data_IF_623963630012
#
_entry.id   IF_623963630012
#
_cell.length_a   1.000
_cell.length_b   1.000
_cell.length_c   1.000
_cell.angle_alpha   90.00
_cell.angle_beta   90.00
_cell.angle_gamma   90.00
#
_symmetry.space_group_name_H-M   'P 1'
#
loop_
_entity.id
_entity.type
_entity.pdbx_description
1 polymer ?
#
# COMPACT_ATOMS: atom_id res chain seq x y z
N UNK A 1 -14.99 22.51 6.40
CA UNK A 1 -15.11 20.70 5.78
C UNK A 1 -13.40 20.60 5.61
N UNK A 2 -12.53 19.56 6.18
CA UNK A 2 -11.58 19.77 6.15
C UNK A 2 -10.82 18.97 4.53
N UNK A 3 -10.20 19.90 3.78
CA UNK A 3 -9.92 19.38 2.43
C UNK A 3 -8.88 18.64 2.27
N UNK A 4 -8.50 16.83 2.07
CA UNK A 4 -7.85 16.14 2.01
C UNK A 4 -6.74 16.48 1.04
N UNK A 5 -5.92 16.51 0.53
CA UNK A 5 -4.87 16.45 0.06
C UNK A 5 -4.16 15.46 -0.03
N UNK A 6 -3.42 14.78 -1.46
CA UNK A 6 -2.80 13.69 -1.49
C UNK A 6 -0.75 14.86 -1.86
N UNK A 7 -0.01 14.06 -1.45
CA UNK A 7 1.20 14.07 -1.58
C UNK A 7 1.91 12.92 -1.81
N UNK A 8 2.95 13.03 -2.78
CA UNK A 8 3.74 11.71 -2.91
C UNK A 8 4.90 11.27 -1.77
N UNK A 9 4.81 10.13 -0.96
CA UNK A 9 6.05 10.23 -0.10
C UNK A 9 7.56 10.24 -0.97
N UNK A 10 8.19 11.07 -0.21
CA UNK A 10 9.38 11.51 -0.81
C UNK A 10 10.60 11.98 0.12
N UNK A 11 11.79 12.53 0.03
CA UNK A 11 12.67 13.19 1.32
C UNK A 11 11.84 13.97 2.24
N UNK A 12 11.43 15.20 0.92
CA UNK A 12 10.48 16.01 1.95
C UNK A 12 9.37 16.44 2.45
N UNK A 13 8.55 14.99 2.28
CA UNK A 13 7.64 14.38 3.04
C UNK A 13 7.52 13.54 4.11
N UNK A 14 8.65 12.61 4.13
CA UNK A 14 9.11 11.65 5.19
C UNK A 14 8.41 12.03 6.46
N UNK A 15 8.37 13.21 7.17
CA UNK A 15 8.17 13.52 8.27
C UNK A 15 6.64 13.26 8.34
N UNK A 16 5.88 13.55 7.61
CA UNK A 16 4.80 13.43 7.75
C UNK A 16 4.30 11.94 7.55
N UNK A 17 4.70 11.21 6.61
CA UNK A 17 4.92 9.52 6.58
C UNK A 17 5.33 8.74 8.32
N UNK A 18 6.57 9.47 9.14
CA UNK A 18 7.18 9.16 9.79
C UNK A 18 6.43 9.33 10.99
N UNK A 19 5.66 10.72 11.34
CA UNK A 19 5.06 10.54 12.56
C UNK A 19 3.69 10.49 12.34
N UNK A 20 2.88 9.96 11.15
CA UNK A 20 1.90 9.06 11.20
C UNK A 20 2.09 7.45 11.53
N UNK A 21 3.55 6.43 11.23
CA UNK A 21 3.47 5.97 11.61
C UNK A 21 3.93 5.63 13.06
N UNK A 22 4.79 6.53 13.55
CA UNK A 22 5.19 6.88 15.37
C UNK A 22 3.69 6.52 15.64
N UNK A 23 2.87 7.48 15.85
CA UNK A 23 1.76 7.44 16.49
C UNK A 23 0.93 6.34 16.64
N UNK A 24 1.53 4.88 15.58
CA UNK A 24 1.23 3.89 15.65
C UNK A 24 1.82 3.23 15.87
N UNK A 25 2.83 3.20 17.35
CA UNK A 25 4.44 2.33 17.16
C UNK A 25 4.72 1.78 15.96
N UNK A 26 5.39 2.11 14.74
CA UNK A 26 5.55 1.77 13.57
C UNK A 26 4.51 0.84 12.75
N UNK A 27 3.48 1.01 13.24
CA UNK A 27 2.04 0.14 12.65
C UNK A 27 2.46 -1.07 12.66
N UNK A 28 1.53 -2.43 12.60
CA UNK A 28 1.67 -3.65 12.48
C UNK A 28 2.76 -4.60 13.08
N UNK A 29 3.08 -4.15 14.34
CA UNK A 29 4.16 -4.36 15.02
C UNK A 29 5.19 -3.80 14.91
N UNK A 30 5.85 -2.93 14.09
CA UNK A 30 6.69 -1.94 13.68
C UNK A 30 7.80 -2.33 12.78
N UNK A 31 6.45 -2.68 11.79
CA UNK A 31 6.59 -2.81 10.45
C UNK A 31 7.05 -1.66 9.81
N UNK A 32 6.87 -0.38 10.04
CA UNK A 32 7.21 0.60 8.87
C UNK A 32 6.98 0.45 7.48
N UNK A 33 5.66 -0.05 7.11
CA UNK A 33 5.55 -0.62 5.85
C UNK A 33 6.71 -1.07 5.05
N UNK A 34 7.93 -1.83 5.53
CA UNK A 34 8.93 -2.34 5.02
C UNK A 34 8.65 -3.92 4.85
N UNK A 35 7.82 -4.84 4.76
CA UNK A 35 7.51 -6.06 4.86
C UNK A 35 7.38 -6.89 3.55
N UNK A 36 6.99 -5.71 2.45
CA UNK A 36 6.34 -6.11 0.87
C UNK A 36 7.95 -5.89 0.03
N UNK A 37 9.04 -4.61 0.88
CA UNK A 37 10.35 -4.11 0.40
C UNK A 37 10.86 -5.62 0.86
N UNK A 38 10.92 -6.45 1.46
CA UNK A 38 12.11 -7.16 2.18
C UNK A 38 11.24 -8.46 1.63
N UNK A 39 12.47 -9.78 1.42
CA UNK A 39 12.38 -11.23 1.53
C UNK A 39 12.51 -11.73 2.54
N UNK A 40 11.54 -12.92 2.79
CA UNK A 40 11.23 -13.51 4.25
C UNK A 40 13.24 -13.67 4.74
N UNK A 41 14.17 -13.78 4.44
CA UNK A 41 15.68 -13.89 4.78
C UNK A 41 16.08 -12.42 5.40
N UNK A 42 15.75 -11.60 4.79
CA UNK A 42 15.88 -10.30 4.97
C UNK A 42 15.07 -9.03 5.91
N UNK A 43 14.01 -9.68 6.59
CA UNK A 43 13.09 -9.34 7.31
C UNK A 43 13.95 -8.98 8.38
N UNK A 44 13.69 -7.75 9.23
CA UNK A 44 13.77 -7.89 10.86
C UNK A 44 12.61 -7.18 11.12
N UNK A 45 12.44 -7.86 12.72
CA UNK A 45 11.43 -7.71 13.71
C UNK A 45 11.46 -6.16 14.38
N UNK A 46 12.52 -5.30 14.42
CA UNK A 46 13.26 -4.16 14.90
C UNK A 46 12.71 -3.30 14.39
N UNK A 47 11.61 -1.94 15.23
CA UNK A 47 10.93 -1.10 14.67
C UNK A 47 11.99 -0.19 14.23
N UNK A 48 13.00 0.15 14.81
CA UNK A 48 14.03 1.27 14.56
C UNK A 48 15.03 0.53 13.14
N UNK A 49 15.35 -0.56 13.34
CA UNK A 49 15.98 -1.00 11.75
C UNK A 49 14.60 -0.68 10.67
N UNK A 50 13.46 -1.38 10.97
CA UNK A 50 12.30 -0.67 10.11
C UNK A 50 12.64 0.59 9.43
N UNK A 51 12.32 1.64 10.33
CA UNK A 51 12.10 2.96 10.49
C UNK A 51 13.11 3.04 9.84
N UNK A 52 14.92 2.90 9.68
CA UNK A 52 16.36 3.10 8.84
C UNK A 52 15.85 2.88 7.58
N UNK A 53 15.29 1.40 7.56
CA UNK A 53 14.98 0.86 5.82
C UNK A 53 14.45 1.48 5.30
N UNK A 54 13.29 1.68 5.75
CA UNK A 54 12.32 2.65 5.13
C UNK A 54 12.55 4.46 4.46
N UNK A 55 13.32 4.72 5.73
CA UNK A 55 13.78 5.97 5.47
C UNK A 55 14.76 6.21 4.13
N UNK A 56 15.74 4.92 4.09
CA UNK A 56 16.62 4.85 3.24
C UNK A 56 15.94 4.23 1.48
N UNK A 57 15.41 3.54 1.81
CA UNK A 57 14.18 3.39 0.70
C UNK A 57 13.49 4.72 -0.16
N UNK A 58 13.24 5.47 0.81
CA UNK A 58 12.71 6.49 0.22
C UNK A 58 13.88 7.72 -0.48
N UNK A 59 14.49 7.56 0.25
CA UNK A 59 15.94 8.63 0.10
C UNK A 59 16.89 8.00 -1.35
N UNK A 60 16.33 6.64 -1.08
CA UNK A 60 16.74 6.13 -2.77
C UNK A 60 15.61 5.96 -4.25
N UNK A 61 14.83 6.69 -3.78
CA UNK A 61 13.42 6.71 -4.95
C UNK A 61 12.71 5.20 -4.85
N UNK A 62 13.28 4.59 -4.22
CA UNK A 62 12.75 3.12 -4.18
C UNK A 62 11.43 2.79 -3.15
N UNK A 63 11.05 3.85 -2.61
CA UNK A 63 9.63 3.19 -1.93
C UNK A 63 8.71 4.58 -1.83
N UNK A 64 7.44 4.17 -2.52
CA UNK A 64 6.74 5.17 -3.06
C UNK A 64 5.06 4.84 -2.14
N UNK A 65 4.72 6.15 -1.89
CA UNK A 65 3.50 6.34 -1.33
C UNK A 65 2.53 7.21 -1.72
N UNK A 66 0.92 7.29 -1.53
CA UNK A 66 0.13 8.43 -1.60
C UNK A 66 0.38 8.75 -0.09
N UNK A 67 0.64 9.67 0.38
CA UNK A 67 0.12 10.36 1.81
C UNK A 67 -1.23 11.22 1.25
N UNK A 68 -2.02 11.04 2.51
CA UNK A 68 -3.11 11.72 2.97
C UNK A 68 -3.02 12.79 4.02
N UNK A 69 -3.49 13.84 3.66
CA UNK A 69 -3.21 15.10 4.36
C UNK A 69 -4.50 15.94 5.46
N UNK A 70 -5.02 15.99 6.28
CA UNK A 70 -5.74 17.00 6.77
C UNK A 70 -4.43 18.41 7.47
N UNK A 71 -4.47 19.20 6.76
CA UNK A 71 -3.77 19.89 7.05
C UNK A 71 -1.87 20.00 6.92
N UNK A 72 -1.88 20.33 8.06
CA UNK A 72 -0.17 19.72 7.83
C UNK A 72 0.22 18.72 8.57
N UNK A 73 -1.01 17.72 8.86
CA UNK A 73 -0.98 16.21 9.33
C UNK A 73 -0.94 14.98 8.24
N UNK A 74 -0.16 13.95 8.30
CA UNK A 74 -0.50 12.94 7.52
C UNK A 74 -1.18 12.02 8.03
N UNK A 75 -2.72 11.42 7.67
CA UNK A 75 -3.07 10.92 8.60
C UNK A 75 -3.60 9.09 7.23
N UNK A 76 -3.19 9.72 6.20
CA UNK A 76 -3.47 7.97 5.76
C UNK A 76 -1.94 7.94 4.92
N UNK A 77 -2.03 6.53 4.03
CA UNK A 77 -1.66 6.39 3.24
C UNK A 77 -1.97 5.60 2.20
N UNK A 78 -1.33 5.09 1.28
CA UNK A 78 -0.89 4.37 -0.08
C UNK A 78 0.13 3.16 -0.51
N UNK A 79 0.53 2.62 -0.16
CA UNK A 79 1.61 1.94 -0.84
C UNK A 79 1.70 1.69 -2.08
N UNK A 80 2.33 1.93 -2.85
CA UNK A 80 2.77 1.32 -4.10
C UNK A 80 4.10 1.23 -4.44
N UNK A 81 4.12 0.83 -5.99
CA UNK A 81 5.84 0.48 -6.36
C UNK A 81 5.83 -0.57 -7.54
N UNK A 82 6.80 -0.85 -8.02
CA UNK A 82 6.92 -1.96 -8.84
C UNK A 82 7.36 -3.06 -8.30
N UNK A 83 7.10 -4.33 -9.00
CA UNK A 83 7.28 -5.71 -8.57
C UNK A 83 8.89 -5.61 -7.93
N UNK A 84 9.64 -5.05 -8.27
CA UNK A 84 11.08 -5.27 -8.06
C UNK A 84 11.39 -4.56 -6.52
N UNK A 85 10.80 -3.25 -6.54
CA UNK A 85 11.10 -2.58 -5.25
C UNK A 85 9.69 -3.61 -3.95
N UNK A 86 8.80 -4.16 -5.06
CA UNK A 86 8.23 -4.43 -3.69
C UNK A 86 7.77 -6.30 -3.79
N UNK A 87 8.73 -7.04 -3.86
CA UNK A 87 8.76 -8.17 -4.28
C UNK A 87 7.90 -8.88 -3.49
N UNK A 88 7.91 -8.87 -2.17
CA UNK A 88 7.29 -9.72 -1.62
C UNK A 88 5.70 -9.62 -1.00
N UNK A 89 4.67 -10.86 -1.47
CA UNK A 89 3.58 -10.75 -1.49
C UNK A 89 3.17 -11.89 -0.97
N UNK A 90 1.99 -12.38 -0.34
CA UNK A 90 1.33 -13.44 0.44
C UNK A 90 1.22 -13.95 -0.52
N UNK A 91 0.90 -15.55 -0.31
CA UNK A 91 1.46 -16.40 -1.47
C UNK A 91 1.98 -15.93 -2.67
N UNK A 92 3.24 -16.01 -3.01
CA UNK A 92 3.67 -15.66 -3.88
C UNK A 92 4.60 -17.24 -4.77
N UNK A 93 4.85 -17.83 -3.87
CA UNK A 93 4.89 -19.14 -4.95
C UNK A 93 3.20 -20.00 -6.30
N UNK A 94 1.97 -19.63 -5.58
CA UNK A 94 0.75 -19.55 -6.62
C UNK A 94 0.63 -18.70 -7.06
N UNK A 95 0.84 -17.71 -6.95
CA UNK A 95 0.84 -15.99 -7.69
C UNK A 95 1.80 -16.23 -9.14
N UNK A 96 3.30 -16.83 -8.78
CA UNK A 96 3.90 -16.92 -10.01
C UNK A 96 3.52 -18.12 -10.42
N UNK A 97 3.28 -19.16 -9.93
CA UNK A 97 2.55 -20.10 -10.90
C UNK A 97 1.70 -19.48 -11.86
N UNK A 98 0.22 -18.73 -11.19
CA UNK A 98 -0.63 -18.53 -11.75
C UNK A 98 -0.08 -16.88 -12.86
N UNK A 99 1.06 -16.48 -12.92
CA UNK A 99 1.12 -15.54 -13.64
C UNK A 99 0.66 -15.34 -15.04
N UNK A 100 -0.43 -14.55 -15.60
CA UNK A 100 -0.44 -14.49 -16.44
C UNK A 100 -0.05 -13.36 -17.38
N UNK A 101 0.25 -11.82 -16.55
CA UNK A 101 0.58 -10.73 -16.74
C UNK A 101 1.37 -10.03 -15.96
N UNK A 102 2.69 -9.90 -15.89
CA UNK A 102 3.28 -9.09 -15.49
C UNK A 102 3.10 -7.41 -15.19
N UNK A 103 2.66 -6.84 -14.01
CA UNK A 103 2.55 -5.31 -13.57
C UNK A 103 3.55 -4.69 -13.43
N UNK A 104 2.87 -3.65 -14.35
CA UNK A 104 4.32 -1.93 -13.52
C UNK A 104 4.00 -1.92 -12.36
N UNK A 105 2.60 -1.45 -11.80
CA UNK A 105 3.10 -1.61 -10.08
C UNK A 105 2.22 -2.81 -9.51
N UNK A 106 2.40 -2.61 -8.26
CA UNK A 106 1.89 -3.09 -7.29
C UNK A 106 1.33 -2.12 -6.07
N UNK A 107 0.17 -2.14 -5.92
CA UNK A 107 -0.49 -1.44 -4.21
C UNK A 107 -0.33 -2.91 -2.92
N UNK A 108 0.40 -2.81 -2.36
CA UNK A 108 0.59 -3.59 -1.37
C UNK A 108 0.07 -3.26 0.03
N UNK A 109 -0.19 -2.13 0.70
CA UNK A 109 -0.48 -1.54 1.95
C UNK A 109 -1.61 -0.14 1.89
N UNK A 110 -2.46 -0.49 2.85
CA UNK A 110 -3.49 1.00 2.84
C UNK A 110 -3.49 1.17 4.04
N UNK A 111 -2.56 1.68 4.68
CA UNK A 111 -3.18 2.32 6.20
C UNK A 111 -4.23 3.77 6.10
N UNK A 112 -4.74 3.96 7.26
CA UNK A 112 -5.48 4.84 8.23
C UNK A 112 -5.67 5.45 9.81
N UNK A 113 -5.10 6.51 9.63
CA UNK A 113 -4.78 6.82 11.53
C UNK A 113 -6.51 6.33 11.99
N UNK A 114 -6.27 6.20 13.30
CA UNK A 114 -7.95 5.25 13.87
C UNK A 114 -8.42 6.13 14.03
N UNK A 115 -8.24 7.46 13.98
CA UNK A 115 -9.10 8.50 14.69
C UNK A 115 -9.65 9.33 13.15
N UNK A 116 -9.10 8.85 12.06
CA UNK A 116 -10.13 9.26 10.64
C UNK A 116 -10.55 8.03 10.16
N UNK A 117 -10.66 6.59 10.75
CA UNK A 117 -11.40 6.00 10.16
C UNK A 117 -12.99 5.72 9.34
N UNK A 118 -13.49 5.04 8.91
CA UNK A 118 -14.89 5.64 8.53
C UNK A 118 -15.21 6.83 7.59
N UNK A 119 -14.05 7.50 7.36
CA UNK A 119 -14.24 8.25 6.80
C UNK A 119 -13.87 8.39 5.32
N UNK A 120 -13.48 7.28 4.23
CA UNK A 120 -13.67 6.97 3.05
C UNK A 120 -11.81 6.70 2.68
N UNK A 121 -11.24 7.24 3.52
CA UNK A 121 -9.61 7.89 3.47
C UNK A 121 -9.22 6.44 2.74
N UNK A 122 -9.26 5.49 3.01
CA UNK A 122 -8.65 4.64 2.31
C UNK A 122 -8.93 4.25 0.56
N UNK A 123 -10.43 5.10 0.37
CA UNK A 123 -10.49 5.05 -1.25
C UNK A 123 -9.62 6.55 -1.72
N UNK A 124 -9.73 7.25 -0.88
CA UNK A 124 -8.75 8.58 -0.92
C UNK A 124 -7.24 8.62 -1.57
N UNK A 125 -7.20 7.45 0.23
CA UNK A 125 -5.45 6.96 -0.59
C UNK A 125 -5.35 5.74 -1.54
N UNK A 126 -6.47 5.19 -2.01
CA UNK A 126 -6.12 4.33 -3.35
C UNK A 126 -6.02 5.12 -4.65
N UNK A 127 -7.16 6.06 -4.70
CA UNK A 127 -7.22 6.86 -5.76
C UNK A 127 -5.97 7.70 -5.91
N UNK A 128 -5.28 8.83 -4.67
CA UNK A 128 -4.07 9.55 -4.88
C UNK A 128 -2.81 8.58 -5.28
N UNK A 129 -2.61 7.10 -5.19
CA UNK A 129 -1.53 6.49 -5.43
C UNK A 129 -2.05 5.94 -7.09
N UNK A 130 -3.52 6.04 -7.40
CA UNK A 130 -3.69 5.52 -9.28
C UNK A 130 -3.32 6.65 -9.36
N UNK A 131 -3.78 8.24 -9.28
CA UNK A 131 -2.88 9.58 -9.80
C UNK A 131 -1.97 9.48 -9.83
N UNK A 132 -1.10 9.42 -8.43
CA UNK A 132 0.39 9.40 -9.38
C UNK A 132 1.42 8.49 -9.63
N UNK A 133 0.69 7.28 -9.93
CA UNK A 133 0.68 6.35 -11.01
C UNK A 133 0.63 6.86 -12.93
N UNK A 134 -0.56 7.60 -12.47
CA UNK A 134 -0.80 7.83 -14.18
C UNK A 134 -0.31 9.37 -14.34
N UNK A 135 0.60 9.94 -13.18
CA UNK A 135 1.47 11.19 -13.80
C UNK A 135 2.87 10.56 -13.86
N UNK A 136 3.27 9.11 -13.66
CA UNK A 136 4.19 8.46 -13.80
C UNK A 136 4.48 7.27 -15.07
N UNK A 137 3.46 8.15 -16.24
CA UNK A 137 3.27 7.11 -16.91
C UNK A 137 2.10 6.35 -17.55
N UNK A 138 1.75 6.02 -16.23
CA UNK A 138 0.68 4.76 -16.17
C UNK A 138 1.26 3.44 -16.47
N UNK A 139 0.10 2.62 -16.57
CA UNK A 139 0.72 0.92 -16.84
C UNK A 139 -0.33 -0.17 -16.13
N UNK A 140 -0.10 -1.21 -16.27
CA UNK A 140 -0.81 -2.24 -15.57
C UNK A 140 -0.79 -2.44 -14.08
N UNK A 141 -1.53 -1.92 -12.99
CA UNK A 141 -1.59 -2.10 -11.97
C UNK A 141 -2.05 -3.06 -11.06
N UNK A 142 -1.71 -3.71 -10.68
CA UNK A 142 -2.21 -5.23 -9.60
C UNK A 142 -2.34 -4.72 -8.25
N UNK A 143 -3.61 -5.04 -7.76
CA UNK A 143 -3.70 -4.98 -5.91
C UNK A 143 -4.29 -6.82 -5.24
N UNK A 144 -4.14 -6.48 -3.88
CA UNK A 144 -3.91 -7.83 -3.59
C UNK A 144 -5.09 -7.97 -2.26
N UNK A 145 -6.22 -7.50 -2.60
CA UNK A 145 -7.10 -7.26 -1.51
C UNK A 145 -7.93 -8.27 -0.80
N UNK A 146 -7.85 -8.06 0.50
CA UNK A 146 -8.91 -9.23 1.24
C UNK A 146 -9.78 -9.32 0.49
N UNK A 147 -9.88 -10.69 -0.38
CA UNK A 147 -12.02 -11.78 -0.41
C UNK A 147 -12.31 -12.46 0.64
N UNK A 148 -12.67 -11.65 1.51
CA UNK A 148 -13.44 -11.80 2.73
C UNK A 148 -14.82 -13.03 2.89
N UNK A 149 -14.92 -12.99 1.70
CA UNK A 149 -16.49 -13.52 1.72
C UNK A 149 -17.60 -13.11 2.74
N UNK A 150 -17.62 -11.91 3.37
CA UNK A 150 -18.32 -11.27 4.15
C UNK A 150 -17.63 -11.50 5.68
N UNK A 151 -16.73 -12.33 5.72
CA UNK A 151 -16.25 -12.32 7.10
C UNK A 151 -15.17 -11.16 7.62
N UNK A 152 -15.44 -10.91 9.02
CA UNK A 152 -14.91 -9.72 9.29
C UNK A 152 -13.32 -10.34 9.91
N UNK A 153 -12.35 -9.75 9.00
CA UNK A 153 -11.08 -9.45 9.47
C UNK A 153 -10.61 -7.94 10.41
N UNK A 154 -9.56 -8.31 11.52
CA UNK A 154 -9.58 -7.19 12.47
C UNK A 154 -8.53 -6.41 11.88
N UNK A 155 -7.78 -7.04 10.44
CA UNK A 155 -6.82 -6.22 9.93
C UNK A 155 -6.51 -6.34 8.45
N UNK A 156 -7.08 -5.50 7.59
CA UNK A 156 -7.13 -4.94 6.55
C UNK A 156 -6.09 -4.24 5.83
N UNK A 157 -4.83 -4.44 5.83
CA UNK A 157 -3.81 -3.68 5.16
C UNK A 157 -3.59 -3.73 4.05
N UNK A 158 -3.98 -4.63 2.90
CA UNK A 158 -4.34 -4.54 2.06
C UNK A 158 -5.57 -4.66 1.03
N UNK A 159 -6.78 -3.47 1.83
CA UNK A 159 -8.01 -2.79 1.87
C UNK A 159 -9.04 -3.97 1.35
N UNK A 160 -10.20 -3.90 0.65
CA UNK A 160 -11.25 -5.14 0.49
C UNK A 160 -11.30 -5.31 -1.27
N UNK A 161 -11.88 -6.25 -1.59
CA UNK A 161 -11.98 -6.51 -2.82
C UNK A 161 -12.82 -5.01 -3.76
N UNK A 162 -14.28 -5.03 -2.41
CA UNK A 162 -15.06 -3.75 -2.95
C UNK A 162 -14.36 -2.45 -3.20
N UNK A 163 -13.35 -2.55 -1.91
CA UNK A 163 -12.68 -1.15 -2.24
C UNK A 163 -11.68 -1.05 -3.79
N UNK A 164 -11.45 -2.29 -3.99
CA UNK A 164 -10.82 -2.03 -5.45
C UNK A 164 -11.58 -1.76 -6.22
N UNK A 165 -12.56 -2.65 -6.48
CA UNK A 165 -13.75 -2.71 -7.72
C UNK A 165 -14.25 -0.97 -7.65
N UNK A 166 -14.76 -0.62 -6.84
CA UNK A 166 -14.87 0.68 -6.53
C UNK A 166 -14.31 1.46 -7.10
N UNK A 167 -12.80 1.19 -7.11
CA UNK A 167 -11.49 2.05 -8.16
C UNK A 167 -11.05 1.41 -9.55
N UNK A 168 -12.19 0.66 -10.00
CA UNK A 168 -12.20 0.81 -11.34
C UNK A 168 -11.49 -0.49 -11.14
N UNK A 169 -10.84 -1.93 -10.58
CA UNK A 169 -10.14 -2.74 -10.57
C UNK A 169 -10.93 -4.01 -11.13
N UNK A 170 -10.58 -5.20 -11.73
CA UNK A 170 -11.39 -5.82 -11.96
C UNK A 170 -10.57 -7.14 -11.49
N UNK A 171 -11.49 -8.19 -10.80
CA UNK A 171 -11.20 -9.77 -10.53
C UNK A 171 -10.56 -10.20 -11.67
N UNK A 172 -8.98 -10.53 -11.04
CA UNK A 172 -8.95 -12.02 -12.30
C UNK A 172 -8.66 -13.28 -11.58
N UNK A 173 -8.72 -13.22 -10.33
CA UNK A 173 -8.01 -14.67 -9.72
C UNK A 173 -7.73 -14.91 -8.30
N UNK A 174 -8.39 -16.22 -7.45
CA UNK A 174 -8.19 -16.33 -6.18
C UNK A 174 -6.44 -16.14 -6.31
N UNK A 175 -5.99 -15.74 -4.89
CA UNK A 175 -4.11 -15.56 -4.55
C UNK A 175 -4.70 -15.87 -2.60
N UNK A 176 -4.71 -17.59 -2.73
CA UNK A 176 -4.44 -18.06 -1.66
C UNK A 176 -5.87 -17.93 -0.75
N UNK A 177 -6.04 -18.47 0.17
CA UNK A 177 -7.53 -18.60 0.99
C UNK A 177 -7.92 -17.12 1.39
N UNK A 178 -7.58 -16.09 1.30
CA UNK A 178 -8.19 -15.25 1.44
C UNK A 178 -7.88 -13.53 0.92
N UNK A 179 -7.31 -14.01 -0.03
CA UNK A 179 -6.72 -13.12 -0.93
C UNK A 179 -7.58 -13.12 -2.36
N UNK A 180 -6.94 -12.29 -3.20
CA UNK A 180 -7.45 -12.61 -4.61
C UNK A 180 -6.76 -11.03 -5.31
N UNK A 181 -6.25 -11.66 -6.40
CA UNK A 181 -5.95 -10.48 -7.68
C UNK A 181 -6.68 -9.77 -8.25
N UNK A 182 -6.36 -8.39 -8.62
CA UNK A 182 -7.55 -7.65 -8.81
C UNK A 182 -6.36 -6.65 -9.72
N UNK A 183 -6.65 -6.64 -11.06
CA UNK A 183 -5.70 -5.33 -12.10
C UNK A 183 -6.67 -4.35 -12.65
N UNK A 184 -6.14 -3.28 -12.70
CA UNK A 184 -6.60 -2.13 -13.88
C UNK A 184 -5.27 -1.66 -14.28
N UNK A 185 -5.57 -1.21 -15.64
CA UNK A 185 -5.15 -0.54 -16.45
C UNK A 185 -4.72 1.18 -16.08
N UNK A 186 -4.03 2.18 -15.85
CA UNK A 186 -3.92 3.34 -15.76
C UNK A 186 -3.29 3.96 -16.44
N UNK A 187 -3.97 4.94 -17.46
CA UNK A 187 -3.51 5.85 -18.55
C UNK A 187 -2.17 6.52 -18.37
#
# INVERSE_FOLDING_TARGET
MSEYIVRALSPDTWDGFAGLAQRHNGVFGGCWCTYFHTMHSEKTFDADDNRSLKRRLVEEGRAHAALVYDGDESVAWCEYGSPEELPNIYHRKQYEEELDVVPDYRITCIFVDRRYRRKGLSAFALQGALDLIAEADGGVVEGYPHDTQGKKKSVLYSGTRTLFERAGFTFVRTKGPGNCVMRRTVP
#
